data_IF_370525180234
#
_entry.id   IF_370525180234
#
_cell.length_a   1.000
_cell.length_b   1.000
_cell.length_c   1.000
_cell.angle_alpha   90.00
_cell.angle_beta   90.00
_cell.angle_gamma   90.00
#
_symmetry.space_group_name_H-M   'P 1'
#
loop_
_entity.id
_entity.type
_entity.pdbx_description
1 polymer ?
#
# COMPACT_ATOMS: atom_id res chain seq x y z
N UNK A 1 16.77 6.62 29.62
CA UNK A 1 17.79 5.30 28.90
C UNK A 1 16.92 4.35 27.73
N UNK A 2 15.54 4.21 28.02
CA UNK A 2 15.12 3.41 26.85
C UNK A 2 14.83 4.13 25.66
N UNK A 3 14.18 5.48 25.76
CA UNK A 3 13.98 6.19 24.90
C UNK A 3 15.05 6.26 23.23
N UNK A 4 16.75 6.13 23.84
CA UNK A 4 17.44 6.06 23.11
C UNK A 4 17.49 5.70 22.11
N UNK A 5 17.19 3.70 22.43
CA UNK A 5 17.81 2.76 21.34
C UNK A 5 16.66 2.72 20.42
N UNK A 6 15.51 3.05 21.11
CA UNK A 6 14.58 3.06 20.29
C UNK A 6 14.43 4.14 19.19
N UNK A 7 14.50 5.39 19.63
CA UNK A 7 15.20 6.91 18.96
C UNK A 7 16.50 6.34 17.87
N UNK A 8 17.66 5.13 18.21
CA UNK A 8 18.82 4.82 17.33
C UNK A 8 18.03 4.26 15.83
N UNK A 9 17.14 3.65 16.41
CA UNK A 9 16.54 2.37 15.39
C UNK A 9 15.75 3.03 14.25
N UNK A 10 15.44 3.84 14.76
CA UNK A 10 14.16 4.87 13.72
C UNK A 10 15.57 5.95 13.21
N UNK A 11 16.49 6.24 13.75
CA UNK A 11 17.23 7.06 13.52
C UNK A 11 17.85 6.44 11.84
N UNK A 12 17.95 4.99 12.19
CA UNK A 12 18.63 4.30 11.32
C UNK A 12 17.97 4.13 10.11
N UNK A 13 15.94 4.14 10.42
CA UNK A 13 15.45 3.98 9.78
C UNK A 13 14.49 5.58 9.05
N UNK A 14 14.87 6.37 9.43
CA UNK A 14 14.74 7.53 8.94
C UNK A 14 15.91 8.07 8.40
N UNK A 15 16.70 8.16 8.81
CA UNK A 15 18.44 8.47 8.01
C UNK A 15 18.18 7.14 6.37
N UNK A 16 17.83 6.59 6.48
CA UNK A 16 17.55 5.46 5.31
C UNK A 16 16.46 5.35 4.54
N UNK A 17 15.58 6.31 5.42
CA UNK A 17 14.08 6.94 4.41
C UNK A 17 14.67 7.86 3.57
N UNK A 18 15.16 9.02 4.38
CA UNK A 18 15.92 10.25 3.50
C UNK A 18 16.70 9.65 2.52
N UNK A 19 17.73 8.74 2.95
CA UNK A 19 18.42 8.47 1.66
C UNK A 19 18.10 8.07 0.82
N UNK A 20 17.05 7.37 0.54
CA UNK A 20 15.72 6.80 -0.16
C UNK A 20 15.11 7.87 -1.37
N UNK A 21 14.74 9.52 0.09
CA UNK A 21 14.03 10.56 -0.52
C UNK A 21 15.16 11.36 -1.36
N UNK A 22 16.43 11.33 -1.03
CA UNK A 22 17.82 11.76 -2.00
C UNK A 22 17.64 10.92 -2.99
N UNK A 23 17.89 9.71 -3.25
CA UNK A 23 18.48 9.12 -4.24
C UNK A 23 17.13 9.24 -5.37
N UNK A 24 15.84 9.62 -4.94
CA UNK A 24 14.35 9.65 -5.56
C UNK A 24 14.96 11.30 -6.08
N UNK A 25 14.97 12.26 -5.16
CA UNK A 25 15.17 13.58 -5.98
C UNK A 25 16.04 13.89 -6.39
N UNK A 26 17.22 12.66 -6.76
CA UNK A 26 18.28 13.21 -7.52
C UNK A 26 18.23 12.66 -8.75
N UNK A 27 17.19 11.45 -8.77
CA UNK A 27 16.75 11.11 -10.10
C UNK A 27 16.08 11.98 -10.85
N UNK A 28 15.27 12.85 -10.12
CA UNK A 28 14.03 13.97 -11.13
C UNK A 28 15.17 15.06 -11.03
N UNK A 29 16.07 15.60 -10.84
CA UNK A 29 17.13 17.13 -11.17
C UNK A 29 18.02 16.97 -12.40
N UNK A 30 17.63 15.90 -13.66
CA UNK A 30 19.02 15.87 -14.14
C UNK A 30 17.93 16.46 -15.74
N UNK A 31 16.93 17.26 -15.41
CA UNK A 31 15.64 17.53 -16.25
C UNK A 31 15.56 19.03 -15.95
N UNK A 32 16.64 19.96 -15.82
CA UNK A 32 16.19 21.16 -16.30
C UNK A 32 17.28 21.96 -16.97
N UNK A 33 16.70 21.68 -18.34
CA UNK A 33 17.56 22.53 -19.62
C UNK A 33 16.58 23.17 -20.20
N UNK A 34 16.74 24.46 -20.00
CA UNK A 34 15.90 26.00 -21.05
C UNK A 34 14.58 25.72 -21.98
N UNK A 35 14.00 26.83 -21.66
CA UNK A 35 13.14 27.06 -22.77
C UNK A 35 13.40 26.96 -24.17
N UNK A 36 12.51 26.08 -25.50
CA UNK A 36 13.28 26.42 -26.50
C UNK A 36 11.35 26.00 -27.32
N UNK A 37 10.84 27.12 -27.70
CA UNK A 37 10.00 27.41 -28.70
C UNK A 37 9.37 26.35 -29.35
N UNK A 38 7.95 26.33 -29.01
CA UNK A 38 6.93 25.37 -29.27
C UNK A 38 6.69 25.15 -31.04
N UNK A 39 6.91 23.88 -31.86
CA UNK A 39 5.84 23.98 -32.94
C UNK A 39 4.87 22.66 -32.78
N UNK A 40 3.78 23.29 -33.36
CA UNK A 40 3.01 21.80 -33.16
C UNK A 40 2.82 20.67 -33.90
N UNK A 41 3.50 19.61 -33.39
CA UNK A 41 2.71 18.36 -34.30
C UNK A 41 3.67 16.98 -34.04
N UNK A 42 3.14 16.57 -32.99
CA UNK A 42 3.61 14.84 -32.45
C UNK A 42 2.15 14.45 -32.30
N UNK A 43 2.03 13.50 -32.97
CA UNK A 43 0.86 12.71 -32.08
C UNK A 43 0.50 11.82 -31.06
N UNK A 44 -0.01 12.14 -29.95
CA UNK A 44 -0.18 11.43 -28.61
C UNK A 44 0.43 9.78 -29.19
N UNK A 45 0.79 9.65 -27.95
CA UNK A 45 1.89 7.82 -28.05
C UNK A 45 0.41 7.50 -27.24
N UNK A 46 -0.65 6.22 -27.66
CA UNK A 46 -1.71 5.83 -26.95
C UNK A 46 -1.34 4.86 -25.84
N UNK A 47 -1.63 5.26 -24.73
CA UNK A 47 -0.91 4.61 -23.55
C UNK A 47 -1.73 3.54 -23.48
N UNK A 48 -0.96 2.17 -23.17
CA UNK A 48 -2.19 1.34 -23.30
C UNK A 48 -1.69 0.19 -21.64
N UNK A 49 -2.95 -0.10 -21.51
CA UNK A 49 -3.82 -0.74 -20.54
C UNK A 49 -2.95 -1.51 -19.33
N UNK A 50 -1.83 -0.97 -18.70
CA UNK A 50 -1.60 -1.16 -17.34
C UNK A 50 -1.59 0.13 -16.38
N UNK A 51 -2.22 1.28 -17.50
CA UNK A 51 -2.82 1.99 -17.09
C UNK A 51 -4.44 2.14 -15.95
N UNK A 52 -4.71 1.31 -16.12
CA UNK A 52 -6.72 0.89 -15.05
C UNK A 52 -6.30 0.69 -13.89
N UNK A 53 -5.26 0.19 -13.78
CA UNK A 53 -5.05 0.40 -12.06
C UNK A 53 -4.41 1.71 -11.53
N UNK A 54 -4.94 2.49 -10.43
CA UNK A 54 -4.45 3.48 -9.32
C UNK A 54 -2.87 3.12 -9.24
N UNK A 55 -2.47 2.30 -9.09
CA UNK A 55 -0.46 1.51 -8.67
C UNK A 55 -0.74 0.65 -9.53
N UNK A 56 0.38 1.18 -10.79
CA UNK A 56 1.09 0.15 -11.44
C UNK A 56 1.38 -1.44 -10.81
N UNK A 57 1.07 -2.68 -11.46
CA UNK A 57 1.69 -3.98 -10.89
C UNK A 57 2.14 -4.35 -10.58
N UNK A 58 3.96 -3.35 -11.00
CA UNK A 58 5.09 -3.62 -10.95
C UNK A 58 5.22 -2.86 -9.99
N UNK A 59 4.52 -1.80 -9.63
CA UNK A 59 5.72 -1.04 -8.40
C UNK A 59 4.32 -1.25 -6.89
N UNK A 60 3.75 -2.09 -6.83
CA UNK A 60 3.01 -2.49 -5.90
C UNK A 60 3.44 -3.08 -4.08
N UNK A 61 4.87 -3.60 -4.51
CA UNK A 61 5.89 -4.37 -3.54
C UNK A 61 6.15 -3.03 -3.16
N UNK A 62 6.96 -2.23 -3.58
CA UNK A 62 7.34 -0.95 -3.22
C UNK A 62 6.46 0.01 -2.32
N UNK A 63 5.25 -0.11 -3.11
CA UNK A 63 4.27 1.05 -2.79
C UNK A 63 3.93 0.05 -1.40
N UNK A 64 3.33 -1.06 -1.58
CA UNK A 64 2.36 -1.23 -0.32
C UNK A 64 3.74 -1.55 1.40
N UNK A 65 5.31 -1.82 0.58
CA UNK A 65 6.06 -1.62 1.81
C UNK A 65 6.11 -0.50 2.64
N UNK A 66 6.33 0.80 1.57
CA UNK A 66 6.56 1.71 1.67
C UNK A 66 5.47 2.73 3.08
N UNK A 67 4.00 2.52 2.13
CA UNK A 67 2.56 2.77 2.58
C UNK A 67 2.49 2.62 4.41
N UNK A 68 3.32 0.87 3.85
CA UNK A 68 3.16 0.22 5.85
C UNK A 68 4.13 1.01 6.44
N UNK A 69 5.08 1.12 6.26
CA UNK A 69 5.99 2.00 7.01
C UNK A 69 5.75 3.43 7.24
N UNK A 70 4.70 3.92 6.02
CA UNK A 70 4.33 5.27 7.00
C UNK A 70 3.44 5.60 7.94
N UNK A 71 2.86 4.26 7.46
CA UNK A 71 1.42 4.27 8.26
C UNK A 71 1.93 3.55 10.04
N UNK A 72 2.85 2.73 10.31
CA UNK A 72 3.74 2.75 11.25
C UNK A 72 4.22 3.98 12.04
N UNK A 73 5.15 5.13 11.66
CA UNK A 73 6.00 5.86 11.75
C UNK A 73 4.83 6.99 12.07
N UNK A 74 3.50 7.07 11.66
CA UNK A 74 2.44 7.95 11.83
C UNK A 74 2.15 7.16 13.12
N UNK A 75 1.70 6.42 13.20
CA UNK A 75 1.14 5.58 14.30
C UNK A 75 2.34 6.20 15.69
N UNK A 76 3.47 5.43 15.38
CA UNK A 76 4.83 6.00 16.49
C UNK A 76 4.63 7.33 16.92
N UNK A 77 4.47 8.49 15.81
CA UNK A 77 4.61 9.84 15.96
C UNK A 77 3.12 10.43 16.64
N UNK A 78 2.06 9.55 16.78
CA UNK A 78 0.91 9.87 17.72
C UNK A 78 1.37 9.71 19.13
N UNK A 79 2.11 8.44 18.94
CA UNK A 79 1.90 8.03 20.29
C UNK A 79 2.96 9.25 21.25
N UNK A 80 4.07 9.37 20.44
CA UNK A 80 4.94 10.34 20.90
C UNK A 80 4.62 11.61 21.35
N UNK A 81 3.97 12.15 20.45
CA UNK A 81 2.78 13.29 20.57
C UNK A 81 2.07 13.05 21.66
N UNK A 82 1.30 12.32 21.82
CA UNK A 82 0.12 12.49 22.91
C UNK A 82 1.19 11.93 24.40
N UNK A 83 2.26 11.09 24.65
CA UNK A 83 2.96 11.20 25.61
C UNK A 83 4.06 12.59 26.23
N UNK A 84 4.11 13.32 25.14
CA UNK A 84 4.74 14.45 24.95
C UNK A 84 3.57 15.63 25.67
N UNK A 85 2.30 15.46 25.24
CA UNK A 85 1.43 16.48 26.09
C UNK A 85 1.02 15.90 27.50
N UNK A 86 1.49 15.20 28.10
CA UNK A 86 1.02 14.41 29.79
C UNK A 86 1.82 15.32 30.69
N UNK A 87 1.74 16.93 30.33
CA UNK A 87 1.32 17.47 31.26
C UNK A 87 0.01 17.65 32.27
N UNK A 88 0.14 17.31 33.73
CA UNK A 88 -1.29 16.81 34.17
C UNK A 88 -2.43 17.72 34.42
N UNK A 89 -1.84 18.85 34.11
CA UNK A 89 -3.09 19.76 34.42
C UNK A 89 -3.81 20.19 32.53
N UNK A 90 -3.15 19.99 31.27
CA UNK A 90 -3.98 19.66 30.36
C UNK A 90 -4.56 18.11 30.27
N UNK A 91 -4.19 17.09 31.04
CA UNK A 91 -4.95 15.61 30.72
C UNK A 91 -6.11 15.62 31.57
N UNK A 92 -5.88 16.52 32.92
CA UNK A 92 -7.29 16.51 33.59
C UNK A 92 -7.77 17.24 33.17
N UNK A 93 -7.50 18.62 32.18
CA UNK A 93 -8.63 19.20 31.46
C UNK A 93 -9.48 18.71 30.46
N UNK A 94 -8.54 17.93 29.59
CA UNK A 94 -9.20 17.32 28.88
C UNK A 94 -10.36 15.91 29.14
N UNK A 95 -9.80 15.39 29.93
CA UNK A 95 -10.90 14.43 30.66
C UNK A 95 -11.86 14.61 31.17
N UNK A 96 -12.06 15.71 31.57
CA UNK A 96 -13.44 16.11 32.30
C UNK A 96 -14.49 16.67 30.96
N UNK A 97 -13.71 16.90 30.01
CA UNK A 97 -14.56 17.27 28.47
C UNK A 97 -14.43 15.90 27.60
N UNK A 98 -14.69 14.61 27.87
CA UNK A 98 -14.34 13.35 26.43
C UNK A 98 -14.57 14.01 25.75
N UNK A 99 -15.88 14.70 24.75
CA UNK A 99 -15.78 15.14 23.68
C UNK A 99 -14.91 16.05 22.59
N UNK A 100 -14.04 16.72 23.64
CA UNK A 100 -13.08 17.72 23.46
C UNK A 100 -11.89 16.85 23.07
N UNK A 101 -11.60 16.05 24.00
CA UNK A 101 -10.12 14.98 24.03
C UNK A 101 -10.81 14.42 22.56
N UNK A 102 -11.86 13.57 22.07
CA UNK A 102 -11.75 12.73 21.24
C UNK A 102 -11.72 13.45 19.86
N UNK A 103 -12.06 14.82 20.25
CA UNK A 103 -11.68 16.04 19.12
C UNK A 103 -10.59 16.18 18.44
N UNK A 104 -9.77 16.91 19.63
CA UNK A 104 -8.36 16.63 19.52
C UNK A 104 -7.33 15.33 18.73
N UNK A 105 -7.88 14.25 19.66
CA UNK A 105 -6.89 13.23 19.39
C UNK A 105 -7.45 12.61 18.10
N UNK A 106 -8.67 12.53 17.65
CA UNK A 106 -9.09 12.52 15.99
C UNK A 106 -8.16 13.41 15.38
N UNK A 107 -8.48 14.51 15.54
CA UNK A 107 -7.56 15.29 14.11
C UNK A 107 -6.44 15.46 14.74
N UNK A 108 -5.22 15.09 15.80
CA UNK A 108 -3.58 14.66 15.43
C UNK A 108 -3.79 13.48 15.38
N UNK A 109 -4.27 12.53 15.65
CA UNK A 109 -4.20 11.31 14.66
C UNK A 109 -4.29 11.18 13.10
N UNK A 110 -5.40 11.54 12.92
CA UNK A 110 -5.45 12.33 11.21
C UNK A 110 -4.98 13.04 10.47
N UNK A 111 -4.24 14.17 11.18
CA UNK A 111 -3.03 14.84 10.38
C UNK A 111 -2.25 14.26 10.18
N UNK A 112 -1.47 12.87 11.45
CA UNK A 112 -0.03 12.63 11.39
C UNK A 112 0.15 11.33 10.57
N UNK A 113 -1.18 10.59 10.93
CA UNK A 113 -1.04 9.63 9.75
C UNK A 113 -1.39 9.63 8.64
N UNK A 114 -2.08 10.53 8.37
CA UNK A 114 -2.58 11.07 6.94
C UNK A 114 -1.53 11.65 6.10
N UNK A 115 -0.86 12.80 6.45
CA UNK A 115 0.28 13.32 6.32
C UNK A 115 1.83 12.05 5.76
N UNK A 116 1.86 11.29 6.84
CA UNK A 116 3.19 10.45 6.43
C UNK A 116 2.28 9.52 4.99
N UNK A 117 1.46 8.71 5.26
CA UNK A 117 0.61 8.37 4.02
C UNK A 117 0.68 9.13 2.88
N UNK A 118 0.22 10.39 2.85
CA UNK A 118 0.31 11.27 1.61
C UNK A 118 1.67 11.50 0.96
N UNK A 119 2.94 11.63 1.82
CA UNK A 119 4.29 11.58 1.04
C UNK A 119 4.74 9.97 0.15
N UNK A 120 4.21 9.05 0.63
CA UNK A 120 3.92 7.77 -0.36
C UNK A 120 2.68 8.18 -1.50
N UNK A 121 1.63 8.71 -0.98
CA UNK A 121 0.60 8.75 -2.11
C UNK A 121 0.63 9.43 -3.07
N UNK A 122 1.64 10.58 -2.99
CA UNK A 122 1.49 11.83 -3.84
C UNK A 122 2.04 11.98 -5.03
N UNK A 123 2.67 10.55 -5.31
CA UNK A 123 3.18 9.80 -6.94
C UNK A 123 2.12 9.83 -7.39
N UNK A 124 0.82 8.86 -6.88
CA UNK A 124 -0.31 8.72 -7.96
C UNK A 124 -1.38 9.14 -7.50
N UNK A 125 -1.93 10.38 -6.43
CA UNK A 125 -2.84 11.17 -5.85
C UNK A 125 -2.02 12.43 -5.82
N UNK A 126 -2.16 13.19 -6.43
CA UNK A 126 -1.44 14.87 -6.40
C UNK A 126 -1.81 15.69 -5.42
N UNK A 127 -3.66 15.43 -4.92
CA UNK A 127 -4.14 16.08 -4.12
C UNK A 127 -3.52 16.11 -2.76
N UNK A 128 -3.51 16.85 -2.30
CA UNK A 128 -3.21 17.46 -0.68
C UNK A 128 -5.02 17.35 0.09
N UNK A 129 -6.05 16.78 -0.33
CA UNK A 129 -6.97 16.31 0.11
C UNK A 129 -7.09 15.22 0.59
N UNK A 130 -5.65 14.40 0.51
CA UNK A 130 -6.06 12.87 1.10
C UNK A 130 -5.61 13.44 3.08
N UNK A 131 -5.04 14.12 2.93
CA UNK A 131 -5.08 14.45 4.33
C UNK A 131 -6.13 14.88 5.05
N UNK A 132 -6.72 15.98 4.31
CA UNK A 132 -8.32 16.84 4.94
C UNK A 132 -9.17 15.63 4.82
N UNK A 133 -9.10 14.73 3.87
CA UNK A 133 -10.28 13.88 4.12
C UNK A 133 -9.93 12.58 5.20
N UNK A 134 -9.16 12.56 5.53
CA UNK A 134 -8.87 11.53 6.51
C UNK A 134 -8.33 12.11 8.27
N UNK A 135 -8.27 13.20 7.92
CA UNK A 135 -8.63 14.14 8.94
C UNK A 135 -9.43 14.45 9.80
N UNK A 136 -10.81 14.56 9.09
CA UNK A 136 -11.90 14.61 9.02
C UNK A 136 -12.59 13.26 8.96
N UNK A 137 -12.56 12.58 8.55
CA UNK A 137 -12.64 10.99 8.93
C UNK A 137 -12.43 10.33 10.21
N UNK A 138 -11.14 10.79 11.05
CA UNK A 138 -10.51 10.41 12.07
C UNK A 138 -11.25 11.30 13.29
N UNK A 139 -11.22 12.49 12.93
CA UNK A 139 -12.23 13.32 13.55
C UNK A 139 -13.65 12.81 14.14
N UNK A 140 -14.31 12.53 13.01
CA UNK A 140 -15.76 11.50 12.88
C UNK A 140 -15.56 10.58 13.65
N UNK A 141 -14.67 9.74 13.99
CA UNK A 141 -14.45 8.61 14.28
C UNK A 141 -14.32 8.34 15.54
N UNK A 142 -13.75 8.85 16.12
CA UNK A 142 -13.38 9.14 17.21
C UNK A 142 -14.41 10.25 18.44
N UNK A 143 -14.84 10.86 17.94
CA UNK A 143 -15.67 11.58 18.35
C UNK A 143 -17.34 10.88 18.40
N UNK A 144 -17.45 10.09 17.07
CA UNK A 144 -18.65 9.26 17.54
C UNK A 144 -18.45 7.93 18.30
N UNK A 145 -17.15 7.40 18.11
CA UNK A 145 -16.85 6.65 19.05
C UNK A 145 -17.13 6.77 20.69
N UNK A 146 -16.04 7.81 20.79
CA UNK A 146 -16.14 8.33 22.54
C UNK A 146 -17.83 9.21 23.26
N UNK A 147 -18.80 9.41 21.84
CA UNK A 147 -20.55 9.70 22.53
C UNK A 147 -20.79 8.29 22.38
N UNK A 148 -20.89 7.64 21.14
CA UNK A 148 -21.37 6.01 21.88
C UNK A 148 -20.55 5.20 22.86
N UNK A 149 -19.59 5.25 23.54
CA UNK A 149 -19.19 4.93 24.56
C UNK A 149 -19.79 5.62 25.88
N UNK A 150 -19.73 6.92 25.90
CA UNK A 150 -20.62 7.53 26.72
C UNK A 150 -21.62 6.92 27.31
N UNK A 151 -22.77 6.74 26.34
CA UNK A 151 -23.91 6.15 26.23
C UNK A 151 -23.87 4.99 27.01
N UNK A 152 -23.19 4.31 26.39
CA UNK A 152 -23.06 2.57 26.96
C UNK A 152 -22.57 2.78 28.47
N UNK A 153 -21.25 3.81 28.85
CA UNK A 153 -20.66 3.60 30.41
C UNK A 153 -22.21 4.21 30.98
N UNK A 154 -23.08 4.87 30.73
CA UNK A 154 -24.38 5.36 31.44
C UNK A 154 -25.14 4.48 31.62
N UNK A 155 -25.70 3.15 30.41
CA UNK A 155 -25.98 2.09 30.62
C UNK A 155 -25.36 0.81 31.54
N UNK A 156 -24.18 1.05 31.59
CA UNK A 156 -23.61 0.18 32.63
C UNK A 156 -23.18 0.47 33.76
N UNK A 157 -24.20 1.84 34.44
CA UNK A 157 -24.54 2.00 35.41
C UNK A 157 -25.68 2.09 36.05
N UNK A 158 -26.53 1.48 34.93
CA UNK A 158 -27.96 0.92 35.48
C UNK A 158 -27.90 -0.21 36.58
N UNK A 159 -28.75 -0.29 37.71
CA UNK A 159 -28.64 -1.25 38.65
C UNK A 159 -28.77 -3.00 38.14
N UNK A 160 -29.41 -2.88 37.11
CA UNK A 160 -29.56 -4.32 36.34
C UNK A 160 -28.62 -4.68 35.74
N UNK A 161 -27.67 -3.75 34.98
CA UNK A 161 -26.50 -4.23 34.60
C UNK A 161 -25.04 -4.36 35.17
N UNK A 162 -25.16 -3.70 36.34
CA UNK A 162 -24.81 -3.59 37.66
C UNK A 162 -24.39 -5.21 38.61
N UNK A 163 -25.92 -5.29 38.64
CA UNK A 163 -26.05 -6.82 39.41
C UNK A 163 -26.13 -8.09 38.34
N UNK A 164 -25.70 -7.59 37.25
CA UNK A 164 -25.22 -8.99 35.91
C UNK A 164 -23.46 -8.98 36.01
N UNK A 165 -22.76 -7.31 36.16
CA UNK A 165 -21.73 -7.58 36.09
C UNK A 165 -20.88 -8.38 37.78
N UNK A 166 -21.73 -7.60 38.40
CA UNK A 166 -21.21 -8.49 40.09
C UNK A 166 -21.63 -9.94 39.90
N UNK A 167 -21.85 -10.90 39.21
CA UNK A 167 -21.97 -12.09 38.96
C UNK A 167 -21.29 -12.59 38.46
N UNK A 168 -20.21 -11.74 37.07
CA UNK A 168 -19.40 -11.92 35.73
C UNK A 168 -17.80 -11.75 36.40
N UNK A 169 -16.93 -13.00 36.18
CA UNK A 169 -15.41 -12.82 36.44
C UNK A 169 -15.07 -11.24 35.76
N UNK A 170 -13.95 -10.59 36.34
CA UNK A 170 -13.56 -9.69 36.06
C UNK A 170 -12.69 -9.05 34.46
N UNK A 171 -12.31 -10.09 34.22
CA UNK A 171 -11.77 -11.17 32.85
C UNK A 171 -12.38 -10.84 32.14
N UNK A 172 -14.24 -11.72 31.90
CA UNK A 172 -15.01 -11.58 31.38
C UNK A 172 -15.57 -10.49 31.36
N UNK A 173 -15.79 -9.73 32.24
CA UNK A 173 -15.99 -8.01 31.64
C UNK A 173 -15.10 -7.57 30.91
N UNK A 174 -14.38 -7.52 31.35
CA UNK A 174 -12.86 -6.95 30.07
C UNK A 174 -13.13 -6.84 28.94
N UNK A 175 -13.18 -8.39 28.73
CA UNK A 175 -13.03 -9.17 27.48
C UNK A 175 -14.22 -8.55 26.63
N UNK A 176 -15.35 -8.48 27.14
CA UNK A 176 -16.77 -7.97 26.70
C UNK A 176 -16.84 -6.49 25.92
N UNK A 177 -16.24 -5.87 27.48
CA UNK A 177 -15.97 -4.29 27.54
C UNK A 177 -15.35 -4.22 25.75
N UNK A 178 -14.01 -4.70 26.39
CA UNK A 178 -13.20 -5.13 24.73
C UNK A 178 -13.71 -4.82 23.22
N UNK A 179 -14.53 -6.12 23.30
CA UNK A 179 -15.24 -6.90 22.07
C UNK A 179 -16.15 -5.66 21.76
N UNK A 180 -16.78 -4.96 22.86
CA UNK A 180 -17.94 -3.87 22.19
C UNK A 180 -17.17 -2.88 21.93
N UNK A 181 -16.27 -2.30 22.33
CA UNK A 181 -15.17 -1.63 21.84
C UNK A 181 -14.91 -1.34 20.25
N UNK A 182 -14.57 -2.72 20.26
CA UNK A 182 -14.03 -3.32 18.96
C UNK A 182 -14.99 -3.12 17.88
N UNK A 183 -16.09 -3.84 18.39
CA UNK A 183 -17.47 -3.74 17.08
C UNK A 183 -17.75 -2.27 16.90
N UNK A 184 -17.44 -0.90 17.49
CA UNK A 184 -18.10 0.12 17.40
C UNK A 184 -16.93 0.35 17.07
N UNK A 185 -15.97 0.36 17.07
CA UNK A 185 -14.72 1.33 16.55
C UNK A 185 -15.10 0.91 15.10
N UNK A 186 -14.68 -0.48 14.71
CA UNK A 186 -15.38 -0.65 13.43
C UNK A 186 -16.63 -0.24 12.79
N UNK A 187 -17.67 -0.19 13.26
CA UNK A 187 -18.46 0.32 12.27
C UNK A 187 -18.47 2.18 12.20
N UNK A 188 -17.79 3.10 13.79
CA UNK A 188 -17.67 4.56 13.54
C UNK A 188 -16.16 4.37 12.22
N UNK A 189 -15.51 3.54 11.83
CA UNK A 189 -14.39 4.00 11.19
C UNK A 189 -14.93 4.10 9.30
N UNK A 190 -16.38 3.57 9.29
CA UNK A 190 -17.04 3.78 8.41
C UNK A 190 -17.22 5.06 7.99
N UNK A 191 -17.06 6.32 8.89
CA UNK A 191 -16.82 7.50 8.98
C UNK A 191 -15.61 7.91 7.74
N UNK A 192 -14.39 7.36 8.20
CA UNK A 192 -13.22 7.08 7.55
C UNK A 192 -13.42 6.77 5.98
N UNK A 193 -13.92 5.50 5.89
CA UNK A 193 -13.82 5.60 4.64
C UNK A 193 -14.79 6.31 3.77
N UNK A 194 -15.76 6.56 4.19
CA UNK A 194 -16.44 7.40 2.87
C UNK A 194 -16.05 8.75 2.89
N UNK A 195 -15.38 9.39 3.88
CA UNK A 195 -14.80 10.50 3.84
C UNK A 195 -13.47 10.70 2.76
N UNK A 196 -12.43 8.99 2.66
CA UNK A 196 -11.98 9.25 1.85
C UNK A 196 -12.28 9.03 0.58
N UNK A 197 -13.77 7.84 0.24
CA UNK A 197 -14.21 7.76 -1.09
C UNK A 197 -14.50 8.59 -1.52
N UNK A 198 -15.34 9.52 -0.80
CA UNK A 198 -15.78 11.05 -1.48
C UNK A 198 -14.34 11.98 -2.51
N UNK A 199 -13.22 11.69 -1.88
CA UNK A 199 -12.11 11.98 -2.27
C UNK A 199 -11.17 10.81 -3.58
N UNK A 200 -11.52 9.67 -3.38
CA UNK A 200 -11.27 8.68 -4.23
C UNK A 200 -11.93 8.54 -5.89
N UNK A 201 -13.48 8.78 -5.70
CA UNK A 201 -13.97 8.55 -6.70
C UNK A 201 -13.91 9.87 -7.81
N UNK A 202 -13.39 10.63 -7.46
CA UNK A 202 -12.62 11.71 -8.36
C UNK A 202 -11.56 11.10 -8.97
N UNK A 203 -11.03 10.07 -8.77
CA UNK A 203 -9.62 9.62 -9.79
C UNK A 203 -10.14 8.12 -10.00
N UNK A 204 -10.86 7.31 -9.63
CA UNK A 204 -11.06 6.02 -9.30
C UNK A 204 -12.49 5.78 -9.89
N UNK A 205 -12.52 4.32 -10.79
CA UNK A 205 -13.85 4.06 -11.19
C UNK A 205 -14.18 2.56 -9.92
N UNK A 206 -15.21 2.24 -9.62
CA UNK A 206 -15.94 1.46 -8.73
C UNK A 206 -15.08 1.32 -7.30
N UNK A 207 -15.30 2.35 -6.82
CA UNK A 207 -14.30 3.02 -5.45
C UNK A 207 -15.24 2.73 -4.20
N UNK A 208 -16.71 2.33 -4.60
CA UNK A 208 -17.59 2.64 -3.60
C UNK A 208 -17.47 1.44 -2.25
N UNK A 209 -16.82 0.47 -2.61
CA UNK A 209 -16.88 -0.77 -1.79
C UNK A 209 -15.04 0.08 -0.67
N UNK A 210 -14.55 0.82 -1.25
CA UNK A 210 -13.25 1.60 -0.08
C UNK A 210 -14.23 1.82 1.15
N UNK A 211 -15.67 2.13 1.32
CA UNK A 211 -16.05 3.06 2.29
C UNK A 211 -16.12 1.50 3.89
N UNK A 212 -16.42 0.28 2.91
CA UNK A 212 -15.88 -0.59 4.39
C UNK A 212 -14.23 -0.75 4.67
N UNK A 213 -13.22 -0.08 3.82
CA UNK A 213 -11.85 -0.74 3.78
C UNK A 213 -11.67 -0.29 5.59
N UNK A 214 -11.43 0.44 5.85
CA UNK A 214 -11.01 1.16 7.30
C UNK A 214 -11.84 -0.15 8.68
N UNK A 215 -13.27 -0.26 8.25
CA UNK A 215 -13.67 -1.16 9.23
C UNK A 215 -13.42 -2.68 9.23
N UNK A 216 -13.40 -3.10 8.00
CA UNK A 216 -12.36 -4.57 7.68
C UNK A 216 -11.21 -4.54 8.13
N UNK A 217 -10.62 -3.46 7.92
CA UNK A 217 -8.90 -3.20 8.47
C UNK A 217 -8.46 -3.15 10.50
N UNK A 218 -9.92 -2.59 10.56
CA UNK A 218 -10.08 -2.90 12.49
C UNK A 218 -10.34 -3.89 12.89
N UNK A 219 -11.38 -4.63 12.36
CA UNK A 219 -11.73 -6.35 12.40
C UNK A 219 -10.46 -7.43 12.47
N UNK A 220 -10.02 -6.98 11.33
CA UNK A 220 -8.29 -7.56 11.08
C UNK A 220 -7.38 -7.56 12.27
N UNK A 221 -7.43 -6.01 12.17
CA UNK A 221 -6.23 -6.27 13.55
C UNK A 221 -6.85 -6.41 14.87
N UNK A 222 -7.66 -6.23 15.32
CA UNK A 222 -8.53 -6.81 16.71
C UNK A 222 -8.32 -8.55 16.34
N UNK A 223 -8.85 -9.09 15.66
CA UNK A 223 -9.04 -10.64 14.81
C UNK A 223 -7.61 -11.03 15.54
N UNK A 224 -5.94 -10.60 15.30
CA UNK A 224 -4.97 -10.62 15.06
C UNK A 224 -4.27 -10.13 16.81
N UNK A 225 -5.09 -8.95 17.37
CA UNK A 225 -4.40 -8.46 18.88
C UNK A 225 -5.34 -9.62 19.57
N UNK A 226 -6.27 -10.44 19.27
CA UNK A 226 -7.32 -11.31 20.30
C UNK A 226 -6.61 -12.77 19.92
N UNK A 227 -6.16 -13.19 18.79
CA UNK A 227 -5.19 -14.33 18.51
C UNK A 227 -4.18 -14.46 19.78
N UNK A 228 -2.97 -13.14 19.58
CA UNK A 228 -2.06 -12.72 19.85
C UNK A 228 -2.28 -12.98 21.57
N UNK A 229 -3.38 -12.35 22.33
CA UNK A 229 -3.94 -12.95 23.96
C UNK A 229 -4.06 -14.15 24.05
N UNK A 230 -4.43 -14.70 22.66
CA UNK A 230 -5.04 -16.84 22.83
C UNK A 230 -3.66 -17.20 22.87
N UNK A 231 -2.71 -16.72 22.36
CA UNK A 231 -1.62 -17.20 22.25
C UNK A 231 -0.55 -17.22 23.88
N UNK A 232 -0.85 -16.15 24.75
CA UNK A 232 -0.36 -15.59 26.04
C UNK A 232 -0.94 -16.84 26.63
N UNK A 233 -2.46 -16.84 26.72
CA UNK A 233 -3.26 -17.56 27.53
C UNK A 233 -3.03 -19.09 27.48
N UNK A 234 -2.86 -19.72 26.27
CA UNK A 234 -1.74 -20.92 26.15
C UNK A 234 -0.73 -21.17 26.46
N UNK A 235 0.13 -20.36 27.16
CA UNK A 235 1.30 -20.26 27.54
C UNK A 235 2.26 -20.46 26.74
N UNK A 236 2.36 -20.20 25.20
CA UNK A 236 3.26 -19.92 24.41
C UNK A 236 3.88 -19.04 24.42
N UNK A 237 5.42 -19.20 24.78
CA UNK A 237 6.06 -18.09 24.39
C UNK A 237 6.35 -17.07 23.43
N UNK A 238 5.32 -16.74 22.60
CA UNK A 238 5.46 -15.63 21.14
C UNK A 238 4.93 -14.53 21.65
N UNK A 239 5.95 -13.60 22.23
CA UNK A 239 5.10 -12.33 22.50
C UNK A 239 4.91 -11.60 21.54
N UNK A 240 3.99 -10.76 20.90
CA UNK A 240 4.17 -9.90 19.99
C UNK A 240 3.72 -8.05 20.47
N UNK A 241 4.67 -7.60 20.06
CA UNK A 241 3.69 -6.00 20.04
C UNK A 241 2.49 -5.71 19.40
N UNK A 242 1.61 -5.71 20.38
CA UNK A 242 0.00 -5.17 20.00
C UNK A 242 -0.05 -4.35 18.78
N UNK A 243 0.64 -3.01 18.88
CA UNK A 243 0.79 -1.96 18.73
C UNK A 243 1.64 -1.86 17.03
N UNK A 244 2.82 -2.34 17.35
CA UNK A 244 3.56 -2.53 15.75
C UNK A 244 2.54 -3.56 14.72
N UNK A 245 1.90 -4.86 15.39
CA UNK A 245 1.05 -5.57 14.62
C UNK A 245 -0.53 -4.77 14.64
N UNK A 246 -1.01 -4.28 15.10
CA UNK A 246 -1.81 -3.31 15.09
C UNK A 246 -1.78 -2.12 13.88
N UNK A 247 -0.98 -1.47 13.59
CA UNK A 247 -0.05 -0.05 12.58
C UNK A 247 0.39 -1.00 11.43
N UNK A 248 0.61 -2.43 11.42
CA UNK A 248 0.61 -3.19 10.31
C UNK A 248 -0.20 -3.23 9.66
N UNK A 249 -0.94 -4.28 10.41
CA UNK A 249 -2.27 -4.59 9.41
C UNK A 249 -3.34 -3.27 9.04
N UNK A 250 -3.07 -2.12 9.76
CA UNK A 250 -4.30 -1.38 9.39
C UNK A 250 -3.54 -0.49 7.37
N UNK A 251 -2.08 -0.28 7.97
CA UNK A 251 -1.76 -0.27 6.52
C UNK A 251 -1.27 -1.28 5.59
N UNK A 252 -1.56 -2.69 5.60
CA UNK A 252 -1.12 -3.46 4.81
C UNK A 252 -2.77 -3.50 4.05
N UNK A 253 -3.55 -4.06 4.77
CA UNK A 253 -5.16 -3.30 4.38
C UNK A 253 -5.12 -2.42 3.64
N UNK A 254 -5.06 -1.17 4.09
CA UNK A 254 -5.39 0.27 2.97
C UNK A 254 -4.36 0.05 1.55
N UNK A 255 -3.03 -0.35 2.19
CA UNK A 255 -2.18 -0.43 0.96
C UNK A 255 -2.72 -1.37 -0.41
N UNK A 256 -3.10 -2.76 0.24
CA UNK A 256 -3.89 -3.46 -0.77
C UNK A 256 -4.92 -3.06 -1.94
N UNK A 257 -5.75 -2.58 -0.20
CA UNK A 257 -6.92 -2.24 -1.02
C UNK A 257 -6.82 -0.96 -2.44
N UNK A 258 -5.54 -0.01 -2.00
CA UNK A 258 -5.03 0.84 -3.23
C UNK A 258 -4.73 0.56 -4.21
N UNK A 259 -3.83 -0.79 -4.18
CA UNK A 259 -3.68 -1.34 -5.06
C UNK A 259 -4.80 -2.11 -5.90
N UNK A 260 -5.77 -2.68 -5.79
CA UNK A 260 -6.59 -2.98 -6.54
C UNK A 260 -7.93 -1.96 -6.93
N UNK A 261 -7.35 -0.65 -6.65
CA UNK A 261 -8.55 0.26 -7.02
C UNK A 261 -8.08 0.68 -8.72
N UNK A 262 -9.26 0.99 -9.32
CA UNK A 262 -8.69 0.88 -10.94
C UNK A 262 -9.20 2.78 -11.86
N UNK A 263 -7.92 3.15 -11.72
CA UNK A 263 -7.71 4.80 -12.11
C UNK A 263 -9.04 4.69 -13.38
N UNK A 264 -9.70 6.13 -13.14
CA UNK A 264 -10.48 6.68 -13.94
C UNK A 264 -9.69 7.26 -15.22
N UNK A 265 -9.68 6.38 -16.37
CA UNK A 265 -9.66 6.28 -17.42
C UNK A 265 -10.85 7.72 -18.46
N UNK A 266 -10.22 8.74 -18.84
CA UNK A 266 -10.93 9.35 -19.63
C UNK A 266 -11.44 8.57 -21.23
N UNK A 267 -12.58 8.45 -21.49
CA UNK A 267 -12.98 7.56 -22.85
C UNK A 267 -12.03 8.60 -24.29
N UNK A 268 -11.12 8.14 -24.50
CA UNK A 268 -10.77 8.00 -25.96
C UNK A 268 -9.53 6.90 -25.99
N UNK A 269 -9.58 6.35 -27.47
CA UNK A 269 -8.67 5.43 -28.13
C UNK A 269 -8.29 3.94 -28.15
N UNK A 270 -9.09 3.49 -28.99
CA UNK A 270 -8.15 1.96 -30.19
C UNK A 270 -7.64 1.05 -29.39
N UNK A 271 -8.22 0.06 -28.61
CA UNK A 271 -7.25 -1.31 -28.20
C UNK A 271 -6.90 -1.96 -29.75
N UNK A 272 -5.97 -2.07 -30.63
CA UNK A 272 -5.76 -2.97 -31.40
C UNK A 272 -4.82 -4.64 -30.51
N UNK A 273 -4.19 -5.86 -31.63
CA UNK A 273 -4.74 -6.68 -31.12
C UNK A 273 -4.46 -7.76 -29.39
N UNK A 274 -3.36 -6.68 -28.87
CA UNK A 274 -3.01 -7.31 -27.27
C UNK A 274 -3.82 -7.64 -26.55
N UNK A 275 -5.52 -7.32 -26.87
CA UNK A 275 -6.41 -7.49 -25.49
C UNK A 275 -7.58 -8.28 -25.67
N UNK A 276 -6.92 -9.25 -26.62
CA UNK A 276 -8.12 -10.57 -26.12
C UNK A 276 -7.32 -12.22 -26.10
N UNK A 277 -6.38 -11.91 -25.70
CA UNK A 277 -5.53 -13.29 -25.62
C UNK A 277 -5.81 -13.16 -24.08
N UNK A 278 -5.94 -14.82 -23.60
CA UNK A 278 -6.71 -15.34 -22.26
C UNK A 278 -5.19 -15.05 -21.57
N UNK A 279 -4.55 -14.45 -20.56
CA UNK A 279 -3.63 -14.38 -19.49
C UNK A 279 -3.35 -15.66 -18.64
N UNK A 280 -2.07 -15.56 -18.84
CA UNK A 280 -1.25 -16.71 -18.59
C UNK A 280 -1.22 -16.84 -17.19
N UNK A 281 -0.93 -17.99 -16.20
CA UNK A 281 -0.96 -17.99 -14.91
C UNK A 281 0.47 -17.56 -14.47
N UNK A 282 0.76 -16.87 -13.26
CA UNK A 282 2.19 -16.38 -12.61
C UNK A 282 2.76 -17.01 -12.47
N UNK A 283 2.84 -18.56 -12.47
CA UNK A 283 3.77 -19.66 -12.21
C UNK A 283 4.63 -19.81 -13.35
N UNK A 284 3.54 -20.03 -14.49
CA UNK A 284 4.10 -19.58 -16.04
C UNK A 284 4.38 -18.53 -16.45
N UNK A 285 3.95 -17.51 -16.01
CA UNK A 285 4.36 -16.21 -16.97
C UNK A 285 5.67 -16.38 -16.18
N UNK A 286 6.29 -16.73 -14.85
CA UNK A 286 7.53 -15.87 -14.58
C UNK A 286 8.72 -16.79 -15.39
N UNK A 287 7.85 -18.64 -15.61
CA UNK A 287 9.03 -19.10 -15.95
C UNK A 287 9.14 -18.57 -17.60
N UNK A 288 8.64 -18.25 -18.54
CA UNK A 288 8.24 -17.42 -19.75
C UNK A 288 9.40 -16.47 -19.57
N UNK A 289 8.97 -15.56 -18.66
CA UNK A 289 9.60 -14.32 -18.41
C UNK A 289 11.51 -14.57 -18.01
N UNK A 290 11.62 -15.63 -17.26
CA UNK A 290 13.16 -16.25 -17.48
C UNK A 290 13.82 -16.81 -18.55
N UNK A 291 13.31 -17.33 -19.50
CA UNK A 291 13.55 -17.84 -20.87
C UNK A 291 13.44 -16.42 -21.94
N UNK A 292 12.51 -15.81 -21.69
CA UNK A 292 12.80 -14.24 -22.64
C UNK A 292 13.97 -13.54 -21.69
N UNK A 293 14.67 -13.56 -20.64
CA UNK A 293 15.12 -12.78 -20.20
C UNK A 293 16.48 -13.41 -20.40
N UNK A 294 16.72 -14.67 -20.58
CA UNK A 294 18.27 -15.70 -21.17
C UNK A 294 17.48 -15.35 -22.71
N UNK A 295 16.97 -15.23 -23.76
CA UNK A 295 16.96 -15.19 -25.39
C UNK A 295 17.28 -13.78 -25.50
N UNK A 296 17.06 -12.91 -25.13
CA UNK A 296 17.19 -11.63 -25.28
C UNK A 296 18.44 -11.14 -24.72
N UNK A 297 19.00 -11.57 -23.38
CA UNK A 297 20.53 -11.76 -23.10
C UNK A 297 21.97 -12.16 -23.97
N UNK A 298 20.96 -13.60 -24.53
CA UNK A 298 22.02 -13.78 -25.43
C UNK A 298 21.89 -13.20 -26.73
N UNK A 299 20.99 -12.66 -26.73
CA UNK A 299 20.98 -12.19 -28.22
C UNK A 299 21.50 -10.38 -28.32
N UNK A 300 21.88 -9.89 -26.61
CA UNK A 300 22.16 -8.90 -26.96
C UNK A 300 23.63 -8.47 -26.54
N UNK A 301 24.46 -7.91 -27.81
CA UNK A 301 25.45 -7.54 -27.93
C UNK A 301 25.60 -6.31 -27.11
N UNK A 302 25.89 -5.84 -25.88
CA UNK A 302 26.12 -5.14 -25.47
C UNK A 302 26.26 -3.80 -25.76
N UNK A 303 26.35 -3.11 -26.75
CA UNK A 303 26.92 -2.32 -27.73
C UNK A 303 26.32 -1.01 -27.69
N UNK A 304 26.39 0.45 -27.00
CA UNK A 304 26.20 1.32 -27.13
C UNK A 304 24.96 1.78 -27.34
N UNK A 305 24.08 1.34 -25.88
CA UNK A 305 22.68 1.97 -25.74
C UNK A 305 23.11 3.28 -25.38
N UNK A 306 21.79 5.01 -25.78
CA UNK A 306 22.48 6.03 -25.37
C UNK A 306 22.27 6.16 -24.21
N UNK A 307 22.37 7.40 -23.61
CA UNK A 307 22.17 7.85 -22.44
C UNK A 307 21.16 7.35 -21.47
N UNK A 308 19.76 7.18 -22.36
CA UNK A 308 18.63 6.79 -21.47
C UNK A 308 17.93 5.26 -21.75
N UNK A 309 17.38 5.10 -20.61
CA UNK A 309 16.66 3.75 -20.94
C UNK A 309 15.62 3.67 -22.39
N UNK A 310 15.74 2.15 -23.02
CA UNK A 310 14.77 1.74 -23.69
C UNK A 310 13.69 0.44 -23.25
N UNK A 311 12.19 1.13 -22.97
CA UNK A 311 11.12 0.77 -22.41
C UNK A 311 10.53 -0.02 -23.42
N UNK A 312 10.22 -1.19 -23.39
CA UNK A 312 9.26 -1.81 -24.58
C UNK A 312 8.46 -2.83 -23.58
N UNK A 313 7.11 -3.12 -24.42
CA UNK A 313 5.90 -3.86 -23.73
C UNK A 313 6.26 -5.14 -25.11
N UNK A 314 6.64 -6.20 -24.57
CA UNK A 314 6.50 -7.45 -25.66
C UNK A 314 5.45 -8.61 -24.77
N UNK A 315 4.83 -8.92 -26.09
CA UNK A 315 3.75 -10.24 -25.66
C UNK A 315 4.76 -11.36 -26.41
N UNK A 316 4.63 -12.68 -25.59
CA UNK A 316 5.32 -13.91 -25.94
C UNK A 316 3.94 -15.15 -25.63
N UNK A 317 4.48 -15.98 -26.37
CA UNK A 317 3.61 -17.35 -26.35
C UNK A 317 3.60 -18.19 -25.49
N UNK A 318 2.64 -19.38 -25.16
CA UNK A 318 3.09 -19.92 -23.93
C UNK A 318 4.69 -20.84 -24.34
N UNK A 319 4.78 -20.63 -25.75
CA UNK A 319 6.12 -21.62 -25.81
C UNK A 319 6.92 -20.59 -25.78
N UNK A 320 7.21 -19.50 -25.33
CA UNK A 320 8.15 -18.61 -25.36
C UNK A 320 8.75 -18.05 -26.59
N UNK A 321 8.35 -17.83 -27.65
CA UNK A 321 8.20 -16.96 -28.91
C UNK A 321 7.52 -15.55 -28.97
N UNK A 322 8.50 -14.85 -29.11
CA UNK A 322 8.05 -13.00 -29.20
C UNK A 322 6.74 -13.03 -30.27
N UNK A 323 5.66 -13.06 -30.34
CA UNK A 323 4.39 -12.64 -30.94
C UNK A 323 4.72 -11.60 -31.49
N UNK A 324 4.99 -10.21 -30.85
CA UNK A 324 4.78 -8.82 -30.94
C UNK A 324 5.68 -8.19 -29.92
N UNK A 325 6.22 -7.09 -30.37
CA UNK A 325 6.36 -5.96 -28.85
C UNK A 325 6.13 -4.03 -29.45
N UNK A 326 5.89 -3.57 -28.40
CA UNK A 326 5.61 -2.21 -29.03
C UNK A 326 6.43 -1.08 -27.89
N UNK A 327 6.86 0.25 -28.48
CA UNK A 327 8.10 0.85 -27.42
C UNK A 327 7.03 1.34 -26.58
N UNK A 328 7.21 2.33 -25.09
CA UNK A 328 6.61 2.89 -24.57
C UNK A 328 7.51 3.86 -24.12
N UNK A 329 8.89 4.32 -24.92
CA UNK A 329 8.98 5.89 -24.84
C UNK A 329 10.09 6.34 -25.89
N UNK A 330 10.13 7.79 -25.93
CA UNK A 330 10.54 8.30 -27.14
C UNK A 330 11.53 7.59 -27.34
N UNK A 331 12.95 7.50 -26.91
CA UNK A 331 14.15 6.48 -27.06
C UNK A 331 14.16 5.44 -27.55
N UNK A 332 12.86 4.47 -26.91
CA UNK A 332 13.04 3.06 -27.50
C UNK A 332 12.06 3.27 -29.17
N UNK A 333 11.43 4.17 -29.26
CA UNK A 333 10.94 4.04 -30.97
C UNK A 333 12.08 4.46 -31.69
N UNK A 334 13.01 5.43 -31.16
CA UNK A 334 13.94 6.06 -32.32
C UNK A 334 14.86 4.82 -32.24
N UNK A 335 15.27 4.17 -31.19
CA UNK A 335 16.19 3.11 -30.93
C UNK A 335 15.87 1.70 -31.27
N UNK A 336 14.58 1.37 -32.17
CA UNK A 336 14.16 0.13 -31.88
C UNK A 336 14.99 -0.76 -32.81
N UNK A 337 15.64 -0.05 -33.97
CA UNK A 337 16.98 -0.93 -35.09
C UNK A 337 17.64 -1.52 -34.20
N UNK A 338 18.33 -0.99 -33.14
CA UNK A 338 19.93 -1.47 -32.37
C UNK A 338 19.36 -2.23 -31.25
N UNK A 339 17.99 -2.98 -31.51
CA UNK A 339 17.44 -3.85 -30.06
C UNK A 339 17.45 -5.24 -30.85
N UNK A 340 17.31 -6.39 -30.60
CA UNK A 340 17.43 -7.20 -30.74
C UNK A 340 16.08 -7.69 -31.26
N UNK A 341 14.71 -7.28 -30.60
CA UNK A 341 13.73 -7.13 -30.67
C UNK A 341 13.19 -7.49 -32.08
N UNK A 342 13.26 -6.65 -33.34
CA UNK A 342 13.14 -6.89 -34.54
C UNK A 342 13.20 -8.17 -35.37
N UNK A 343 14.54 -8.70 -34.65
CA UNK A 343 15.04 -9.91 -35.35
C UNK A 343 14.32 -11.21 -34.50
N UNK A 344 13.57 -11.18 -33.49
CA UNK A 344 13.29 -12.02 -32.84
C UNK A 344 11.92 -12.61 -33.16
N UNK A 345 11.04 -11.69 -33.37
CA UNK A 345 9.51 -11.80 -33.45
C UNK A 345 9.36 -12.33 -34.67
N UNK A 346 8.02 -13.43 -34.46
CA UNK A 346 7.15 -14.24 -35.12
C UNK A 346 6.20 -13.68 -35.39
N UNK A 347 5.51 -12.83 -36.84
CA UNK A 347 4.57 -12.44 -36.56
C UNK A 347 3.38 -13.21 -36.89
N UNK A 348 3.75 -14.38 -37.57
CA UNK A 348 2.47 -15.48 -37.90
C UNK A 348 2.39 -16.53 -36.85
N UNK A 349 2.42 -16.46 -35.31
CA UNK A 349 1.76 -16.52 -34.17
C UNK A 349 0.45 -15.72 -34.20
N UNK A 350 0.54 -14.82 -34.49
CA UNK A 350 -0.66 -13.63 -33.70
C UNK A 350 -2.21 -13.98 -35.35
N UNK A 351 -1.71 -14.80 -36.46
CA UNK A 351 -2.35 -15.17 -37.18
C UNK A 351 -2.63 -16.77 -37.50
N UNK A 352 -3.05 -17.37 -36.59
CA UNK A 352 -2.61 -18.75 -36.68
C UNK A 352 -4.29 -19.51 -37.55
N UNK A 353 -3.97 -20.12 -38.64
CA UNK A 353 -4.73 -21.18 -39.17
C UNK A 353 -6.21 -21.49 -39.09
N UNK A 354 -6.09 -21.56 -37.80
CA UNK A 354 -7.44 -21.65 -37.32
C UNK A 354 -8.13 -21.01 -36.48
N UNK A 355 -7.92 -19.26 -36.53
CA UNK A 355 -8.41 -18.05 -36.10
C UNK A 355 -8.78 -18.00 -34.38
N UNK A 356 -8.42 -19.19 -33.53
CA UNK A 356 -8.32 -19.00 -32.11
C UNK A 356 -6.57 -18.23 -31.74
N UNK A 357 -6.46 -16.92 -31.52
CA UNK A 357 -5.76 -16.04 -30.51
C UNK A 357 -4.89 -16.96 -29.63
N UNK A 358 -3.70 -17.54 -29.77
CA UNK A 358 -3.15 -17.79 -28.43
C UNK A 358 -3.05 -17.33 -26.95
N UNK A 359 -2.99 -17.98 -26.02
CA UNK A 359 -2.93 -16.90 -24.85
C UNK A 359 -1.76 -16.22 -24.90
N UNK A 360 -1.47 -15.32 -24.34
CA UNK A 360 0.08 -13.99 -24.75
C UNK A 360 0.39 -13.49 -23.40
N UNK A 361 1.57 -13.88 -22.45
CA UNK A 361 1.85 -13.65 -21.92
C UNK A 361 2.77 -12.05 -21.80
N UNK A 362 2.33 -11.07 -21.68
CA UNK A 362 3.15 -9.97 -21.77
C UNK A 362 4.03 -9.48 -20.56
N UNK A 363 5.16 -8.80 -21.03
CA UNK A 363 6.12 -8.48 -20.51
C UNK A 363 6.81 -7.09 -20.27
N UNK A 364 6.95 -5.63 -19.21
CA UNK A 364 8.14 -5.14 -19.30
C UNK A 364 8.85 -5.36 -19.93
N UNK A 365 9.80 -4.93 -20.86
CA UNK A 365 11.46 -5.08 -20.98
C UNK A 365 11.75 -3.99 -21.29
N UNK A 366 12.72 -3.73 -20.21
CA UNK A 366 13.58 -2.17 -19.82
C UNK A 366 15.51 -2.64 -20.06
N UNK A 367 15.74 -2.07 -21.03
CA UNK A 367 17.17 -2.14 -21.68
C UNK A 367 17.76 -0.84 -21.10
N UNK A 368 19.16 -1.34 -20.39
CA UNK A 368 19.55 0.12 -19.32
C UNK A 368 20.55 0.33 -20.12
N UNK A 369 21.02 1.73 -19.98
CA UNK A 369 22.21 2.34 -20.60
C UNK A 369 23.37 1.34 -19.63
N UNK A 370 23.36 1.18 -18.62
CA UNK A 370 24.40 0.01 -18.40
C UNK A 370 24.98 -1.07 -18.91
N UNK A 371 23.81 -1.46 -20.02
CA UNK A 371 24.12 -2.80 -20.65
C UNK A 371 23.28 -3.91 -19.82
N UNK A 372 22.55 -3.43 -18.64
CA UNK A 372 22.05 -4.50 -18.06
C UNK A 372 20.55 -4.77 -18.44
N UNK A 373 20.15 -5.96 -18.82
CA UNK A 373 18.33 -6.36 -19.07
C UNK A 373 17.86 -6.53 -18.04
N UNK A 374 16.17 -5.85 -18.33
CA UNK A 374 15.42 -6.11 -17.19
C UNK A 374 14.02 -6.58 -17.44
N UNK A 375 13.63 -7.82 -17.51
CA UNK A 375 12.49 -8.52 -18.24
C UNK A 375 11.38 -8.76 -16.46
N UNK A 376 10.67 -8.17 -16.84
CA UNK A 376 9.31 -8.30 -15.72
C UNK A 376 8.23 -9.07 -16.00
N UNK A 377 7.19 -9.58 -15.63
CA UNK A 377 5.82 -9.36 -16.25
C UNK A 377 5.02 -8.52 -15.78
N UNK A 378 4.23 -8.37 -17.04
CA UNK A 378 3.43 -7.27 -17.00
C UNK A 378 2.30 -6.88 -15.89
N UNK A 379 1.64 -8.46 -15.50
CA UNK A 379 0.44 -8.76 -14.42
C UNK A 379 0.91 -8.69 -13.54
N UNK A 380 2.80 -8.84 -12.68
CA UNK A 380 3.07 -8.49 -11.20
C UNK A 380 2.75 -9.24 -10.73
N UNK A 381 3.27 -9.15 -9.14
CA UNK A 381 3.34 -10.36 -8.22
C UNK A 381 1.40 -10.43 -7.76
N UNK A 382 0.77 -11.37 -7.59
CA UNK A 382 -0.45 -11.09 -7.29
C UNK A 382 -0.74 -10.44 -5.84
N UNK A 383 -1.40 -9.99 -5.50
CA UNK A 383 -1.91 -9.26 -4.26
C UNK A 383 -1.72 -9.84 -3.02
N UNK A 384 -2.56 -11.09 -2.97
CA UNK A 384 -2.44 -12.31 -2.37
C UNK A 384 -1.18 -12.79 -1.80
N UNK A 385 -0.13 -12.78 -2.87
CA UNK A 385 1.51 -12.77 -2.16
C UNK A 385 2.27 -12.22 -1.59
N UNK A 386 1.81 -10.61 -1.99
CA UNK A 386 2.00 -9.69 -1.47
C UNK A 386 1.93 -9.18 0.35
N UNK A 387 0.35 -9.64 0.43
CA UNK A 387 -0.38 -9.80 1.28
C UNK A 387 0.54 -10.69 2.70
N UNK A 388 0.76 -12.20 1.97
CA UNK A 388 1.15 -12.86 3.14
C UNK A 388 3.16 -12.28 3.55
N UNK A 389 3.62 -12.31 2.03
CA UNK A 389 5.04 -11.39 2.18
C UNK A 389 4.72 -10.76 3.32
N UNK A 390 4.48 -9.00 2.90
CA UNK A 390 3.62 -8.18 4.42
C UNK A 390 3.58 -8.63 5.51
N UNK A 391 2.46 -9.15 5.35
CA UNK A 391 2.41 -10.38 6.81
C UNK A 391 3.19 -10.57 8.19
N UNK A 392 3.96 -11.42 7.01
CA UNK A 392 5.09 -12.22 7.33
C UNK A 392 6.17 -11.31 8.41
N UNK A 393 6.22 -10.04 7.39
CA UNK A 393 7.26 -9.20 7.93
C UNK A 393 6.85 -7.94 9.11
N UNK A 394 5.35 -8.04 9.24
CA UNK A 394 4.91 -7.25 10.05
C UNK A 394 5.16 -8.21 11.19
N UNK A 395 4.66 -9.50 11.40
CA UNK A 395 4.53 -10.36 12.49
C UNK A 395 5.89 -10.52 13.28
N UNK A 396 6.95 -10.36 12.33
CA UNK A 396 8.70 -10.75 12.43
C UNK A 396 8.88 -9.28 13.78
N UNK A 397 8.66 -8.21 13.07
CA UNK A 397 9.12 -7.32 13.22
C UNK A 397 8.15 -6.86 14.72
N UNK A 398 6.66 -7.16 14.99
CA UNK A 398 6.44 -7.36 15.57
C UNK A 398 6.37 -7.86 17.29
N UNK A 399 7.55 -9.45 16.48
CA UNK A 399 7.85 -10.25 17.52
C UNK A 399 9.73 -9.57 18.07
N UNK A 400 9.86 -9.17 17.11
CA UNK A 400 10.94 -7.98 17.50
C UNK A 400 10.54 -7.13 18.63
N UNK A 401 10.00 -6.39 17.96
CA UNK A 401 9.86 -5.59 18.95
C UNK A 401 9.13 -5.60 20.64
N UNK A 402 8.54 -6.50 20.67
CA UNK A 402 7.75 -7.15 22.11
C UNK A 402 9.22 -7.54 22.87
N UNK A 403 10.26 -7.74 22.07
CA UNK A 403 11.88 -8.24 22.85
C UNK A 403 12.62 -7.04 23.33
N UNK A 404 12.22 -6.07 22.78
CA UNK A 404 12.99 -5.05 23.13
C UNK A 404 11.94 -4.03 24.40
N UNK A 405 10.77 -4.40 24.60
CA UNK A 405 9.65 -3.79 25.36
C UNK A 405 9.60 -4.58 26.52
N UNK A 406 9.78 -5.55 27.57
CA UNK A 406 10.12 -6.14 28.98
C UNK A 406 8.92 -5.73 29.16
N UNK A 407 8.55 -4.97 29.50
CA UNK A 407 7.43 -3.97 30.15
C UNK A 407 6.16 -4.37 29.51
N UNK A 408 5.97 -5.08 28.58
CA UNK A 408 4.86 -5.79 27.42
C UNK A 408 4.57 -7.54 28.03
N UNK A 409 5.71 -7.82 28.30
CA UNK A 409 5.55 -9.08 28.65
C UNK A 409 5.39 -9.78 30.16
N UNK A 410 5.47 -8.77 31.29
CA UNK A 410 5.20 -9.10 32.72
C UNK A 410 3.75 -8.20 32.93
N UNK A 411 2.86 -9.30 32.11
CA UNK A 411 1.43 -9.47 32.84
C UNK A 411 1.07 -10.41 33.39
N UNK A 412 2.17 -11.04 34.62
CA UNK A 412 1.41 -11.78 35.25
C UNK A 412 1.31 -11.53 36.95
#
# INVERSE_FOLDING_TARGET
MIASDAIAVMIVLFAWCTFCLQCCCYSSSSLMRSPAIFSPTMPSIPQTHSQHSLIPPFERIQFTGLFVLATGVGWFLIWSILRSVQDPTLVNYLEGRGLLSALVTGLVSGLVVSATQWLVLRRYLPDWLWILASATGYVLLTTTLESWWGWIGQAMILPEVNALAERVSPQTMVMLTGLIRTVLAAICSIWLGVTQWLLLRQYTRSSRWWIGVPSIAVIFSALFTSFSAGLVLLKVNFPLDVNVLGAGILGITQAISLCALQRRTGNNVLTAPFTTAPEVDYTQANRLGKRLHQHLSDAWTKEHLNQESLNYLVAVTETGAIATYKPMNPAAIDQVQQTPLPKLVIPEVLNPDNGIVPPLAQFDVTFLPSGKLQVRPWSGVPLLWITLGMLSVIVAASAIAARFNPSLVDIN
#
